data_IF_173799141756
#
_entry.id   IF_173799141756
#
_cell.length_a   1.000
_cell.length_b   1.000
_cell.length_c   1.000
_cell.angle_alpha   90.00
_cell.angle_beta   90.00
_cell.angle_gamma   90.00
#
_symmetry.space_group_name_H-M   'P 1'
#
loop_
_entity.id
_entity.type
_entity.pdbx_description
1 polymer ?
#
# COMPACT_ATOMS: atom_id res chain seq x y z
N UNK A 1 -15.07 1.12 3.15
CA UNK A 1 -15.44 1.26 2.18
C UNK A 1 -14.50 1.48 0.23
N UNK A 2 -15.16 0.84 -0.68
CA UNK A 2 -14.28 0.47 -1.49
C UNK A 2 -13.72 1.85 -2.33
N UNK A 3 -14.72 2.99 -2.10
CA UNK A 3 -13.60 4.44 -2.51
C UNK A 3 -12.82 5.04 -1.35
N UNK A 4 -12.71 4.24 -0.14
CA UNK A 4 -11.76 4.41 0.85
C UNK A 4 -10.77 4.09 0.70
N UNK A 5 -10.82 2.78 0.08
CA UNK A 5 -9.27 2.13 -0.65
C UNK A 5 -8.78 2.58 -1.38
N UNK A 6 -9.47 3.02 -2.46
CA UNK A 6 -8.53 4.21 -3.51
C UNK A 6 -8.23 5.19 -3.09
N UNK A 7 -9.26 5.73 -2.38
CA UNK A 7 -8.38 7.28 -1.49
C UNK A 7 -6.95 7.28 -1.05
N UNK A 8 -7.01 5.91 -0.18
CA UNK A 8 -5.92 5.58 0.47
C UNK A 8 -4.64 5.04 -0.32
N UNK A 9 -4.96 4.51 -1.21
CA UNK A 9 -4.11 3.79 -2.72
C UNK A 9 -3.31 5.21 -2.90
N UNK A 10 -4.21 6.05 -3.19
CA UNK A 10 -3.69 6.91 -3.87
C UNK A 10 -2.71 7.94 -3.28
N UNK A 11 -2.52 8.28 -1.99
CA UNK A 11 -2.07 8.34 -0.87
C UNK A 11 -0.92 7.97 -0.88
N UNK A 12 -1.10 6.55 -0.48
CA UNK A 12 0.75 5.50 -0.29
C UNK A 12 1.08 5.95 -1.36
N UNK A 13 0.87 5.87 -3.32
CA UNK A 13 1.39 6.40 -3.93
C UNK A 13 2.01 7.56 -4.30
N UNK A 14 1.28 8.82 -3.58
CA UNK A 14 1.62 10.25 -4.16
C UNK A 14 2.13 10.56 -3.38
N UNK A 15 2.13 10.40 -1.63
CA UNK A 15 2.73 11.18 -0.95
C UNK A 15 3.72 10.10 0.32
N UNK A 16 3.56 8.75 0.41
CA UNK A 16 4.48 7.93 0.65
C UNK A 16 5.22 7.47 -0.78
N UNK A 17 5.40 8.02 -1.79
CA UNK A 17 6.52 7.11 -3.02
C UNK A 17 6.51 5.51 -2.63
N UNK A 18 5.47 4.69 -2.35
CA UNK A 18 5.11 3.18 -2.43
C UNK A 18 3.65 2.74 -3.23
N UNK A 19 4.21 2.01 -4.06
CA UNK A 19 3.45 1.52 -4.53
C UNK A 19 2.39 -0.10 -4.38
N UNK A 20 1.38 0.04 -3.88
CA UNK A 20 0.87 -1.60 -3.29
C UNK A 20 -0.01 -1.83 -4.38
N UNK A 21 -0.77 -2.82 -4.11
CA UNK A 21 -1.68 -3.69 -5.34
C UNK A 21 -3.29 -3.82 -4.31
N UNK A 22 -4.13 -2.73 -4.78
CA UNK A 22 -5.32 -2.95 -3.56
C UNK A 22 -6.00 -3.94 -4.08
N UNK A 23 -6.55 -4.36 -2.85
CA UNK A 23 -7.54 -5.19 -2.93
C UNK A 23 -8.86 -5.98 -3.84
N UNK A 24 -9.37 -4.52 -4.51
CA UNK A 24 -10.15 -4.55 -5.57
C UNK A 24 -9.64 -5.02 -6.60
N UNK A 25 -8.27 -5.22 -6.78
CA UNK A 25 -7.66 -5.39 -8.05
C UNK A 25 -7.80 -6.87 -7.95
N UNK A 26 -7.76 -7.77 -6.58
CA UNK A 26 -7.51 -8.51 -6.41
C UNK A 26 -8.62 -9.50 -6.01
N UNK A 27 -9.93 -8.96 -6.37
CA UNK A 27 -11.13 -9.53 -5.79
C UNK A 27 -11.48 -9.62 -4.68
N UNK A 28 -11.12 -8.97 -3.95
CA UNK A 28 -11.37 -9.83 -2.42
C UNK A 28 -12.32 -9.32 -1.67
N UNK A 29 -13.17 -9.80 -1.18
CA UNK A 29 -14.27 -9.74 -0.63
C UNK A 29 -15.24 -8.31 0.20
N UNK A 30 -13.72 -7.71 0.75
CA UNK A 30 -13.92 -6.06 2.21
C UNK A 30 -12.58 -5.18 0.99
N UNK A 31 -13.07 -4.27 1.55
CA UNK A 31 -12.35 -2.82 1.00
C UNK A 31 -11.43 -3.13 2.04
N UNK A 32 -10.05 -2.20 1.97
CA UNK A 32 -8.94 -1.91 3.15
C UNK A 32 -7.67 -2.89 3.27
N UNK A 33 -7.76 -3.64 2.07
CA UNK A 33 -6.65 -4.94 1.81
C UNK A 33 -5.79 -4.07 0.92
N UNK A 34 -4.65 -4.39 0.90
CA UNK A 34 -3.34 -4.15 -0.03
C UNK A 34 -2.59 -5.15 0.23
N UNK A 35 -1.40 -5.22 -1.04
CA UNK A 35 -0.40 -6.29 -1.28
C UNK A 35 0.54 -5.45 -1.32
N UNK A 36 1.89 -5.33 -0.79
CA UNK A 36 3.42 -5.11 -0.71
C UNK A 36 4.60 -6.27 -1.30
N UNK A 37 4.36 -6.16 -2.80
CA UNK A 37 5.54 -7.56 -3.34
C UNK A 37 6.90 -6.82 -2.49
N UNK A 38 7.76 -7.75 -2.04
CA UNK A 38 9.07 -7.49 -1.50
C UNK A 38 9.53 -8.62 -2.11
N UNK A 39 10.19 -9.71 -2.47
CA UNK A 39 10.92 -11.10 -2.70
C UNK A 39 11.94 -10.19 -3.66
N UNK A 40 11.07 -9.54 -4.62
CA UNK A 40 12.34 -8.94 -5.68
C UNK A 40 13.56 -7.63 -4.97
N UNK A 41 12.85 -7.14 -4.04
CA UNK A 41 13.85 -5.69 -3.57
C UNK A 41 14.90 -5.82 -2.64
N UNK A 42 16.14 -5.66 -2.43
CA UNK A 42 17.26 -5.10 -1.58
C UNK A 42 15.89 -5.65 0.12
N UNK A 43 16.52 -6.35 1.04
CA UNK A 43 15.45 -5.87 2.73
C UNK A 43 15.26 -4.28 2.89
N UNK A 44 16.23 -3.83 3.00
CA UNK A 44 15.94 -2.45 3.22
C UNK A 44 15.19 -1.47 2.77
N UNK A 45 15.26 -1.75 1.09
CA UNK A 45 13.96 -1.00 0.78
C UNK A 45 12.57 -1.66 0.75
N UNK A 46 12.15 -2.85 1.34
CA UNK A 46 10.86 -3.22 2.07
C UNK A 46 10.34 -2.49 2.92
N UNK A 47 12.38 -2.21 4.40
CA UNK A 47 11.63 -1.34 5.30
C UNK A 47 10.89 -0.35 5.02
N UNK A 48 12.24 0.44 4.33
CA UNK A 48 11.44 1.92 4.03
C UNK A 48 10.63 2.07 3.72
N UNK A 49 9.60 1.26 2.83
CA UNK A 49 8.66 1.14 2.07
C UNK A 49 7.49 1.24 3.55
N UNK A 50 7.50 0.32 4.13
CA UNK A 50 6.63 0.36 5.36
C UNK A 50 6.97 1.22 6.19
N UNK A 51 8.35 1.76 6.61
CA UNK A 51 8.11 2.80 7.31
C UNK A 51 7.68 4.62 6.81
N UNK A 52 7.76 4.41 5.67
CA UNK A 52 6.87 5.36 4.66
C UNK A 52 5.50 5.19 5.21
N UNK A 53 5.10 4.16 5.03
CA UNK A 53 3.58 4.01 4.94
C UNK A 53 3.04 4.43 6.77
N UNK A 54 4.07 3.72 7.39
CA UNK A 54 3.57 4.13 8.68
C UNK A 54 3.30 5.62 9.16
N UNK A 55 4.65 6.30 8.71
CA UNK A 55 4.61 7.72 8.73
C UNK A 55 3.22 8.53 8.23
N UNK A 56 2.53 7.87 6.76
CA UNK A 56 1.51 8.61 6.43
C UNK A 56 0.53 8.44 7.52
N UNK A 57 0.26 7.69 8.11
CA UNK A 57 -0.62 6.75 8.92
C UNK A 57 -0.86 7.23 10.16
N UNK A 58 0.29 7.58 10.76
CA UNK A 58 0.61 8.14 11.88
C UNK A 58 -0.59 9.86 12.01
#
# INVERSE_FOLDING_TARGET
>A
TWKGEDDLWRRFVEEAKVNLTPGSACRIVEPGFMRLCFAAEPKELAVEAVQRIARLLD
#
